data_IF_211030037231
#
_entry.id   IF_211030037231
#
_cell.length_a   1.000
_cell.length_b   1.000
_cell.length_c   1.000
_cell.angle_alpha   90.00
_cell.angle_beta   90.00
_cell.angle_gamma   90.00
#
_symmetry.space_group_name_H-M   'P 1'
#
loop_
_entity.id
_entity.type
_entity.pdbx_description
1 polymer ?
#
# COMPACT_ATOMS: atom_id res chain seq x y z
N UNK A 1 18.63 31.66 -22.78
CA UNK A 1 17.85 31.50 -21.84
C UNK A 1 17.35 29.88 -21.49
N UNK A 2 17.18 29.24 -22.65
CA UNK A 2 16.76 27.54 -22.37
C UNK A 2 17.63 26.64 -21.54
N UNK A 3 19.49 27.41 -22.05
CA UNK A 3 20.53 26.81 -21.33
C UNK A 3 20.70 27.48 -19.80
N UNK A 4 20.08 28.90 -19.36
CA UNK A 4 20.08 29.11 -18.31
C UNK A 4 19.01 28.48 -17.26
N UNK A 5 18.16 28.02 -17.80
CA UNK A 5 16.49 27.18 -17.19
C UNK A 5 16.85 26.12 -16.76
N UNK A 6 17.94 25.27 -17.81
CA UNK A 6 17.95 23.97 -17.17
C UNK A 6 19.22 23.94 -16.03
N UNK A 7 19.93 24.93 -16.35
CA UNK A 7 21.25 25.13 -15.17
C UNK A 7 20.73 25.51 -13.80
N UNK A 8 19.60 26.78 -13.55
CA UNK A 8 18.72 26.67 -12.48
C UNK A 8 18.21 25.49 -12.04
N UNK A 9 17.08 24.81 -12.96
CA UNK A 9 16.51 23.45 -12.58
C UNK A 9 18.06 22.42 -11.63
N UNK A 10 18.79 22.52 -12.24
CA UNK A 10 19.89 21.49 -11.86
C UNK A 10 20.30 21.72 -10.51
N UNK A 11 20.38 23.29 -10.26
CA UNK A 11 21.04 23.60 -8.62
C UNK A 11 19.80 23.30 -7.96
N UNK A 12 18.49 23.15 -8.77
CA UNK A 12 17.22 23.14 -7.50
C UNK A 12 17.24 21.90 -7.31
N UNK A 13 17.69 21.11 -7.81
CA UNK A 13 17.86 19.48 -7.47
C UNK A 13 18.65 19.04 -6.34
N UNK A 14 19.73 20.15 -6.62
CA UNK A 14 20.78 20.11 -5.52
C UNK A 14 20.20 20.50 -3.99
N UNK A 15 19.21 21.24 -4.01
CA UNK A 15 18.30 21.63 -2.63
C UNK A 15 18.27 20.41 -1.82
N UNK A 16 17.44 20.51 -1.00
CA UNK A 16 17.63 19.44 0.64
C UNK A 16 16.04 18.90 -0.31
N UNK A 17 15.70 17.76 0.02
CA UNK A 17 14.10 17.57 -1.15
C UNK A 17 14.00 17.23 -2.60
N UNK A 18 14.39 18.00 -2.72
CA UNK A 18 14.52 18.34 -4.04
C UNK A 18 14.84 16.77 -4.99
N UNK A 19 15.70 16.07 -4.19
CA UNK A 19 16.75 15.41 -5.34
C UNK A 19 16.17 13.84 -4.84
N UNK A 20 15.13 13.75 -4.63
CA UNK A 20 14.13 12.31 -4.49
C UNK A 20 12.57 13.07 -4.80
N UNK A 21 12.00 11.92 -5.54
CA UNK A 21 10.50 12.46 -6.20
C UNK A 21 9.68 13.09 -4.51
N UNK A 22 9.23 13.57 -5.25
CA UNK A 22 7.83 14.27 -4.36
C UNK A 22 6.99 13.25 -3.50
N UNK A 23 6.65 12.47 -4.36
CA UNK A 23 5.80 11.01 -3.81
C UNK A 23 6.20 9.82 -3.66
N UNK A 24 6.58 8.91 -4.19
CA UNK A 24 7.55 8.02 -3.76
C UNK A 24 8.90 7.93 -3.40
N UNK A 25 9.37 8.78 -3.19
CA UNK A 25 10.88 8.91 -2.95
C UNK A 25 12.20 8.16 -3.77
N UNK A 26 11.75 8.11 -4.88
CA UNK A 26 12.78 7.45 -6.10
C UNK A 26 13.31 8.69 -6.12
N UNK A 27 14.91 8.04 -6.27
CA UNK A 27 16.26 8.99 -6.18
C UNK A 27 15.93 10.02 -7.68
N UNK A 28 16.48 10.68 -7.68
CA UNK A 28 17.41 11.77 -8.72
C UNK A 28 16.25 11.85 -9.76
N UNK A 29 15.33 12.81 -9.62
CA UNK A 29 13.97 13.12 -10.09
C UNK A 29 13.92 13.75 -11.19
N UNK A 30 13.64 13.23 -12.16
CA UNK A 30 14.05 14.13 -14.07
C UNK A 30 12.93 14.61 -14.94
N UNK A 31 11.55 14.27 -13.84
CA UNK A 31 10.47 15.61 -14.25
C UNK A 31 10.27 16.52 -12.96
N UNK A 32 9.32 17.35 -13.59
CA UNK A 32 8.81 18.12 -12.43
C UNK A 32 7.26 18.61 -12.45
N UNK A 33 6.21 18.57 -12.15
CA UNK A 33 4.93 19.06 -11.94
C UNK A 33 5.01 21.05 -11.72
N UNK A 34 5.55 21.77 -12.83
CA UNK A 34 5.87 22.84 -12.54
C UNK A 34 4.44 23.98 -12.21
N UNK A 35 3.28 23.27 -12.28
CA UNK A 35 2.42 24.71 -11.40
C UNK A 35 2.23 24.03 -10.11
N UNK A 36 2.17 22.37 -9.98
CA UNK A 36 2.48 22.55 -8.29
C UNK A 36 3.59 22.84 -7.50
N UNK A 37 4.74 22.95 -7.94
CA UNK A 37 6.27 23.47 -7.95
C UNK A 37 6.98 22.25 -7.43
N UNK A 38 6.73 21.01 -7.70
CA UNK A 38 7.64 19.64 -7.26
C UNK A 38 8.41 18.89 -8.03
N UNK A 39 9.30 18.13 -7.79
CA UNK A 39 10.51 16.90 -8.86
C UNK A 39 9.87 15.63 -8.38
N UNK A 40 9.63 15.03 -9.28
CA UNK A 40 9.09 13.68 -9.78
C UNK A 40 9.58 13.06 -10.52
N UNK A 41 9.89 11.50 -10.46
CA UNK A 41 10.21 10.25 -10.95
C UNK A 41 9.65 10.16 -11.74
N UNK A 42 9.62 9.43 -13.73
CA UNK A 42 8.75 8.90 -14.33
C UNK A 42 7.73 8.39 -14.06
N UNK A 43 7.54 7.69 -13.17
CA UNK A 43 6.40 7.09 -13.02
C UNK A 43 5.39 7.76 -11.98
N UNK A 44 5.76 8.60 -11.07
CA UNK A 44 5.11 9.96 -10.73
C UNK A 44 4.00 10.78 -11.69
N UNK A 45 5.16 10.89 -12.28
CA UNK A 45 5.19 12.05 -13.40
C UNK A 45 4.06 11.43 -14.83
N UNK A 46 3.96 10.79 -15.03
CA UNK A 46 3.17 9.23 -15.70
C UNK A 46 1.36 9.40 -14.49
N UNK A 47 1.19 9.20 -13.57
CA UNK A 47 0.01 9.79 -13.09
C UNK A 47 -0.28 11.38 -12.91
N UNK A 48 0.64 12.08 -12.28
CA UNK A 48 0.34 13.67 -12.62
C UNK A 48 -0.06 13.22 -13.93
N UNK A 49 0.15 12.90 -15.19
CA UNK A 49 -0.21 13.34 -16.57
C UNK A 49 -1.66 13.63 -16.63
N UNK A 50 -2.00 11.83 -16.08
CA UNK A 50 -3.45 10.86 -15.92
C UNK A 50 -4.69 11.54 -14.98
N UNK A 51 -3.84 12.81 -13.87
CA UNK A 51 -4.92 13.66 -13.63
C UNK A 51 -5.40 14.68 -14.03
N UNK A 52 -4.67 15.40 -15.49
CA UNK A 52 -5.14 16.51 -16.14
C UNK A 52 -4.92 17.44 -15.77
N UNK A 53 -4.83 18.73 -16.82
CA UNK A 53 -3.76 19.84 -16.91
C UNK A 53 -4.36 20.96 -15.91
N UNK A 54 -5.51 20.80 -15.44
CA UNK A 54 -6.21 21.30 -14.56
C UNK A 54 -5.55 21.55 -13.13
N UNK A 55 -5.36 20.07 -12.70
CA UNK A 55 -4.08 19.72 -11.39
C UNK A 55 -3.44 19.91 -11.49
N UNK A 56 -2.50 18.80 -12.88
CA UNK A 56 -1.14 18.98 -12.46
C UNK A 56 -0.60 18.84 -14.50
N UNK A 57 0.18 19.61 -14.50
CA UNK A 57 1.14 19.78 -15.84
C UNK A 57 2.81 19.46 -15.63
N UNK A 58 3.26 18.65 -16.21
CA UNK A 58 4.28 17.90 -16.01
C UNK A 58 5.25 18.50 -17.37
N UNK A 59 6.82 18.57 -17.06
CA UNK A 59 7.82 18.47 -18.00
C UNK A 59 9.18 18.28 -17.38
N UNK A 60 9.59 17.44 -18.76
CA UNK A 60 11.09 16.63 -18.38
C UNK A 60 12.11 18.15 -18.09
N UNK A 61 13.05 17.75 -16.65
CA UNK A 61 13.62 18.95 -16.70
C UNK A 61 14.62 18.98 -17.71
N UNK A 62 15.62 18.23 -18.67
CA UNK A 62 15.84 18.45 -19.97
C UNK A 62 15.67 18.70 -20.84
N UNK A 63 14.66 17.80 -21.59
CA UNK A 63 13.92 17.52 -22.99
C UNK A 63 12.99 18.86 -23.05
N UNK A 64 12.08 19.40 -21.83
CA UNK A 64 11.19 20.26 -22.78
C UNK A 64 11.46 21.73 -22.42
N UNK A 65 10.90 22.40 -23.00
CA UNK A 65 11.52 23.84 -23.10
C UNK A 65 10.81 24.74 -21.75
N UNK A 66 11.56 25.28 -20.70
CA UNK A 66 11.21 26.07 -19.70
C UNK A 66 10.92 28.03 -19.48
N UNK A 67 10.03 28.39 -19.15
CA UNK A 67 9.99 29.30 -19.62
C UNK A 67 10.31 30.26 -17.91
N UNK A 68 10.49 31.21 -17.85
CA UNK A 68 11.35 32.10 -16.55
C UNK A 68 10.18 31.78 -15.07
N UNK A 69 8.85 32.28 -15.64
CA UNK A 69 8.25 32.35 -14.55
C UNK A 69 7.70 30.52 -14.28
N UNK A 70 8.04 29.54 -14.71
CA UNK A 70 8.07 28.11 -14.14
C UNK A 70 8.82 27.65 -13.68
N UNK A 71 10.12 28.45 -13.77
CA UNK A 71 11.73 28.44 -12.99
C UNK A 71 11.27 29.00 -11.75
N UNK A 72 10.70 30.10 -11.38
CA UNK A 72 10.19 30.83 -10.17
C UNK A 72 9.24 30.08 -9.37
N UNK A 73 8.34 29.62 -10.02
CA UNK A 73 7.47 28.60 -9.23
C UNK A 73 8.29 27.76 -8.49
N UNK A 74 8.83 26.79 -9.58
CA UNK A 74 9.96 25.89 -8.84
C UNK A 74 10.68 26.21 -7.58
N UNK A 75 11.49 27.88 -7.44
CA UNK A 75 12.36 28.33 -6.25
C UNK A 75 11.81 28.46 -5.31
N UNK A 76 10.04 29.06 -5.88
CA UNK A 76 9.05 29.10 -4.63
C UNK A 76 8.79 28.16 -3.45
N UNK A 77 8.37 26.99 -4.96
CA UNK A 77 7.55 25.74 -3.69
C UNK A 77 8.47 24.82 -3.32
N UNK A 78 9.59 23.85 -4.60
CA UNK A 78 9.96 22.65 -4.02
C UNK A 78 9.99 21.69 -3.07
N UNK A 79 9.68 20.60 -2.99
CA UNK A 79 9.55 19.48 -2.45
C UNK A 79 8.94 19.77 -0.77
N UNK A 80 10.33 20.00 -0.35
CA UNK A 80 9.88 20.35 0.95
C UNK A 80 8.84 21.39 1.44
N UNK A 81 8.43 22.74 0.70
CA UNK A 81 7.55 23.15 0.83
C UNK A 81 5.89 22.75 0.21
N UNK A 82 6.14 22.13 -0.87
CA UNK A 82 4.65 20.93 -0.73
C UNK A 82 4.57 20.30 -0.21
N UNK A 83 5.56 19.14 0.60
CA UNK A 83 4.77 18.59 1.42
C UNK A 83 4.69 19.06 2.90
N UNK A 84 4.90 20.01 3.16
CA UNK A 84 4.22 20.85 4.28
C UNK A 84 3.21 20.92 4.07
N UNK A 85 2.46 21.65 2.85
CA UNK A 85 0.89 21.79 2.32
C UNK A 85 0.26 20.26 2.15
N UNK A 86 0.55 19.47 1.20
CA UNK A 86 -0.04 18.70 0.65
C UNK A 86 0.04 17.34 1.90
N UNK A 87 1.11 17.19 2.71
CA UNK A 87 1.08 16.40 3.44
C UNK A 87 1.23 16.69 5.50
N UNK A 88 -0.01 18.15 5.05
CA UNK A 88 0.16 18.49 6.68
C UNK A 88 -0.64 17.29 7.51
N UNK A 89 -1.50 17.07 7.09
CA UNK A 89 -2.74 16.05 8.11
C UNK A 89 -2.20 14.59 7.64
N UNK A 90 -1.21 14.44 7.33
CA UNK A 90 -1.58 12.80 7.07
C UNK A 90 -1.81 12.14 8.29
N UNK A 91 -2.25 10.83 8.33
CA UNK A 91 -2.67 9.88 9.39
C UNK A 91 -1.30 8.94 9.41
N UNK A 92 -1.04 8.59 10.62
CA UNK A 92 -0.02 8.13 10.96
C UNK A 92 -0.10 6.53 10.24
N UNK A 93 -1.25 6.14 10.61
CA UNK A 93 -1.89 5.30 9.88
C UNK A 93 -1.64 5.15 8.20
N UNK A 94 -1.56 6.12 7.42
CA UNK A 94 -1.87 6.12 6.12
C UNK A 94 -0.15 5.30 5.55
N UNK A 95 -0.06 4.53 4.87
CA UNK A 95 1.05 4.02 4.51
C UNK A 95 1.78 4.94 2.76
N UNK A 96 3.11 5.37 2.93
CA UNK A 96 3.48 6.33 1.98
C UNK A 96 3.76 5.13 1.51
N UNK A 97 3.88 5.23 0.00
CA UNK A 97 4.27 4.82 -1.24
C UNK A 97 5.85 4.93 -1.41
N UNK A 98 6.81 3.17 -1.39
CA UNK A 98 7.83 3.29 -1.84
C UNK A 98 8.15 2.77 -3.10
N UNK A 99 9.33 3.44 -3.94
CA UNK A 99 9.53 3.22 -5.23
C UNK A 99 9.57 2.15 -6.19
N UNK A 100 8.97 0.95 -5.26
CA UNK A 100 8.60 -0.38 -5.85
C UNK A 100 7.09 -0.68 -5.49
N UNK A 101 6.26 -0.02 -4.64
CA UNK A 101 4.81 -0.36 -4.21
C UNK A 101 4.36 -0.97 -5.36
N UNK A 102 3.49 -1.46 -5.22
CA UNK A 102 1.94 -1.50 -5.96
C UNK A 102 1.23 0.07 -6.70
N UNK A 103 1.12 -0.05 -8.18
CA UNK A 103 0.57 0.90 -8.80
C UNK A 103 -0.57 1.51 -8.51
N UNK A 104 -1.63 1.11 -8.07
CA UNK A 104 -2.69 1.56 -7.30
C UNK A 104 -2.34 2.45 -5.94
N UNK A 105 -1.33 1.77 -5.25
CA UNK A 105 -1.20 2.37 -3.50
C UNK A 105 0.09 3.68 -3.98
N UNK A 106 0.71 4.10 -5.24
CA UNK A 106 1.28 5.28 -5.89
C UNK A 106 0.22 5.88 -6.40
N UNK A 107 -0.43 5.73 -7.40
CA UNK A 107 -1.80 6.36 -8.04
C UNK A 107 -2.65 7.37 -6.62
N UNK A 108 -3.45 6.24 -5.95
CA UNK A 108 -3.83 6.94 -5.21
C UNK A 108 -3.22 7.67 -4.06
N UNK A 109 -2.16 7.37 -3.58
CA UNK A 109 -1.39 8.59 -2.69
C UNK A 109 -1.62 10.00 -3.81
N UNK A 110 -1.05 9.80 -4.64
CA UNK A 110 -0.70 10.93 -5.80
C UNK A 110 -2.16 11.80 -5.93
N UNK A 111 -3.30 11.09 -6.31
CA UNK A 111 -4.41 11.72 -5.96
C UNK A 111 -5.01 12.29 -4.56
N UNK A 112 -4.90 11.68 -3.70
CA UNK A 112 -5.32 11.94 -2.06
C UNK A 112 -4.29 13.33 -1.79
N UNK A 113 -3.10 13.43 -2.05
CA UNK A 113 -2.80 14.47 -2.19
C UNK A 113 -3.03 16.07 -2.86
N UNK A 114 -3.39 15.36 -3.81
CA UNK A 114 -3.21 16.93 -5.40
C UNK A 114 -4.88 16.67 -5.91
N UNK A 115 -5.48 15.98 -6.12
CA UNK A 115 -7.06 15.91 -6.60
C UNK A 115 -7.89 16.04 -5.91
N UNK A 116 -7.36 14.91 -4.55
CA UNK A 116 -8.36 14.91 -3.51
C UNK A 116 -8.30 15.69 -2.05
N UNK A 117 -7.16 16.57 -2.67
CA UNK A 117 -6.44 16.94 -1.31
C UNK A 117 -6.63 16.57 0.46
N UNK A 118 -6.80 15.45 0.40
CA UNK A 118 -7.46 14.55 1.75
C UNK A 118 -6.84 14.86 2.70
N UNK A 119 -5.44 15.69 2.70
CA UNK A 119 -4.68 15.97 3.82
C UNK A 119 -4.54 17.27 3.85
N UNK A 120 -5.40 18.32 3.18
CA UNK A 120 -5.68 19.56 3.51
C UNK A 120 -7.34 19.88 4.06
N UNK A 121 -8.08 18.50 3.66
CA UNK A 121 -9.68 18.15 4.24
C UNK A 121 -9.24 17.32 4.83
N UNK A 122 -9.32 17.38 6.49
CA UNK A 122 -9.66 15.88 6.99
C UNK A 122 -10.69 15.19 7.10
N UNK A 123 -12.29 16.36 6.91
CA UNK A 123 -13.35 15.46 6.45
C UNK A 123 -13.61 14.99 5.42
N UNK A 124 -12.53 14.75 4.20
CA UNK A 124 -12.19 13.65 3.01
C UNK A 124 -11.52 12.73 3.59
N UNK A 125 -11.39 12.43 4.60
CA UNK A 125 -10.18 11.33 4.93
C UNK A 125 -11.37 9.78 5.29
N UNK A 126 -12.27 9.88 4.74
CA UNK A 126 -13.13 8.62 5.20
C UNK A 126 -13.28 7.53 5.74
N UNK A 127 -11.34 6.73 5.32
CA UNK A 127 -10.86 5.56 6.14
C UNK A 127 -10.92 6.03 7.80
N UNK A 128 -10.89 7.02 8.13
CA UNK A 128 -10.23 6.99 9.70
C UNK A 128 -11.70 7.08 10.87
N UNK A 129 -12.58 6.95 9.95
CA UNK A 129 -13.93 6.90 10.65
C UNK A 129 -13.92 5.95 12.16
N UNK A 130 -13.51 5.07 11.90
CA UNK A 130 -13.45 3.71 12.72
C UNK A 130 -14.52 3.00 11.86
N UNK A 131 -15.64 3.45 11.29
CA UNK A 131 -16.61 2.66 10.60
C UNK A 131 -16.93 2.41 9.15
N UNK A 132 -16.95 1.22 8.18
CA UNK A 132 -16.56 1.44 6.96
C UNK A 132 -17.30 0.47 6.54
N UNK A 133 -18.97 0.89 5.29
CA UNK A 133 -19.51 -0.04 4.74
C UNK A 133 -19.07 -0.21 3.22
N UNK A 134 -19.22 -0.99 2.59
CA UNK A 134 -19.30 -1.45 1.04
C UNK A 134 -19.14 -2.62 0.57
N UNK A 135 -19.33 -2.69 -0.46
CA UNK A 135 -19.27 -4.07 -1.26
C UNK A 135 -18.00 -4.02 -2.24
N UNK A 136 -17.15 -5.57 -2.18
CA UNK A 136 -15.77 -5.87 -3.15
C UNK A 136 -16.60 -7.25 -3.12
N UNK A 137 -15.61 -6.80 -4.56
CA UNK A 137 -15.59 -8.88 -5.13
C UNK A 137 -14.46 -9.30 -4.83
N UNK A 138 -15.45 -10.41 -3.86
CA UNK A 138 -14.14 -11.40 -3.10
C UNK A 138 -14.38 -12.74 -3.48
N UNK A 139 -12.91 -13.72 -3.67
CA UNK A 139 -12.99 -14.60 -4.84
C UNK A 139 -13.29 -15.95 -3.56
N UNK A 140 -14.40 -16.56 -4.65
CA UNK A 140 -14.75 -17.86 -3.79
C UNK A 140 -13.69 -19.39 -3.40
N UNK A 141 -13.31 -19.68 -2.28
CA UNK A 141 -12.48 -20.53 -1.42
C UNK A 141 -12.25 -21.58 -2.50
N UNK A 142 -13.00 -22.16 -2.96
CA UNK A 142 -12.44 -23.04 -3.81
C UNK A 142 -12.98 -22.75 -5.34
N UNK A 143 -14.06 -22.52 -5.33
CA UNK A 143 -14.30 -21.69 -6.79
C UNK A 143 -13.50 -20.43 -7.46
N UNK A 144 -12.91 -20.43 -7.75
CA UNK A 144 -12.51 -19.13 -8.62
C UNK A 144 -12.96 -18.26 -9.18
N UNK A 145 -14.53 -18.03 -8.81
CA UNK A 145 -15.50 -16.85 -9.71
C UNK A 145 -15.32 -15.56 -8.77
N UNK A 146 -15.53 -14.49 -8.50
CA UNK A 146 -15.39 -13.45 -7.78
C UNK A 146 -16.96 -13.02 -7.21
N UNK A 147 -17.20 -12.83 -6.30
CA UNK A 147 -18.47 -12.42 -6.19
C UNK A 147 -18.75 -10.91 -4.98
N UNK A 148 -19.40 -10.25 -5.60
CA UNK A 148 -20.26 -9.41 -4.95
C UNK A 148 -20.30 -9.57 -3.30
N UNK A 149 -19.48 -8.88 -2.59
CA UNK A 149 -20.40 -9.24 -0.94
C UNK A 149 -20.45 -7.88 0.02
N UNK A 150 -21.02 -7.64 0.79
CA UNK A 150 -20.99 -6.72 1.56
C UNK A 150 -20.01 -6.43 2.70
N UNK A 151 -19.01 -6.24 3.02
CA UNK A 151 -17.93 -6.11 4.34
C UNK A 151 -18.42 -5.00 5.27
N UNK A 152 -18.39 -5.09 6.08
CA UNK A 152 -18.65 -4.02 7.47
C UNK A 152 -17.18 -4.21 8.67
N UNK A 153 -16.43 -2.91 8.31
CA UNK A 153 -15.10 -2.61 9.02
C UNK A 153 -15.90 -2.01 10.35
N UNK A 154 -15.81 -2.38 11.71
CA UNK A 154 -16.27 -2.08 12.84
C UNK A 154 -14.83 -2.27 13.50
N UNK A 155 -14.19 -0.66 14.26
CA UNK A 155 -13.06 -1.15 14.93
C UNK A 155 -13.48 -1.03 16.31
N UNK A 156 -14.49 -0.32 17.17
CA UNK A 156 -15.41 -0.43 18.37
C UNK A 156 -15.62 -1.56 19.15
N UNK A 157 -15.56 -2.80 17.52
CA UNK A 157 -15.86 -4.14 17.93
C UNK A 157 -14.86 -5.29 17.67
N UNK A 158 -13.87 -4.45 17.03
CA UNK A 158 -12.26 -5.24 16.52
C UNK A 158 -13.06 -6.47 15.48
N UNK A 159 -13.52 -6.09 14.69
CA UNK A 159 -14.61 -6.80 13.73
C UNK A 159 -14.74 -6.59 11.98
N UNK A 160 -13.94 -6.88 10.99
CA UNK A 160 -14.36 -7.05 9.80
C UNK A 160 -15.24 -8.04 9.34
N UNK A 161 -16.36 -8.01 8.97
CA UNK A 161 -17.63 -8.78 8.60
C UNK A 161 -18.00 -8.91 7.32
N UNK A 162 -18.58 -9.80 6.82
CA UNK A 162 -18.92 -9.67 5.61
C UNK A 162 -19.75 -11.02 5.13
N UNK A 163 -20.64 -10.77 4.27
CA UNK A 163 -22.42 -11.16 4.07
C UNK A 163 -22.38 -12.08 3.26
N UNK A 164 -22.72 -12.98 2.85
CA UNK A 164 -23.61 -13.83 1.44
C UNK A 164 -24.70 -12.94 1.30
N UNK A 165 -25.76 -12.84 1.90
CA UNK A 165 -27.04 -12.05 2.20
C UNK A 165 -26.70 -11.34 2.66
N UNK A 166 -27.36 -9.67 2.37
CA UNK A 166 -27.18 -8.41 3.41
C UNK A 166 -27.80 -8.21 4.69
N UNK A 167 -29.74 -9.54 4.87
CA UNK A 167 -30.61 -9.32 5.59
C UNK A 167 -30.11 -10.49 6.69
N UNK A 168 -28.70 -11.02 6.68
CA UNK A 168 -28.82 -12.36 7.58
C UNK A 168 -27.39 -12.23 8.10
N UNK A 169 -27.07 -13.07 9.04
CA UNK A 169 -25.74 -12.97 9.99
C UNK A 169 -24.74 -13.65 9.49
N UNK A 170 -23.60 -13.09 9.63
CA UNK A 170 -22.30 -12.69 9.01
C UNK A 170 -21.78 -14.23 8.48
N UNK A 171 -21.23 -14.27 7.31
CA UNK A 171 -20.74 -15.64 6.52
C UNK A 171 -19.34 -15.75 7.64
N UNK A 172 -18.96 -14.64 7.84
CA UNK A 172 -17.09 -15.01 8.78
C UNK A 172 -17.40 -13.17 9.57
N UNK A 173 -16.64 -13.56 10.66
CA UNK A 173 -16.76 -12.21 11.63
C UNK A 173 -14.37 -12.60 11.66
N UNK A 174 -14.17 -11.88 10.94
CA UNK A 174 -12.18 -11.34 11.32
C UNK A 174 -11.87 -10.58 12.55
N UNK A 175 -11.02 -11.12 13.17
CA UNK A 175 -10.73 -9.36 14.21
C UNK A 175 -9.60 -8.88 13.26
N UNK A 176 -9.98 -7.44 13.85
CA UNK A 176 -8.73 -6.77 12.73
C UNK A 176 -7.40 -6.46 13.51
N UNK A 177 -7.45 -6.82 14.83
CA UNK A 177 -5.88 -6.95 15.30
C UNK A 177 -5.07 -7.93 15.12
N UNK A 178 -5.74 -8.78 14.69
CA UNK A 178 -5.49 -10.48 14.01
C UNK A 178 -5.19 -10.55 12.56
N UNK A 179 -5.55 -9.54 11.63
CA UNK A 179 -5.13 -9.30 10.16
C UNK A 179 -4.30 -8.85 9.45
N UNK A 180 -3.98 -9.30 8.58
CA UNK A 180 -2.89 -8.71 7.72
C UNK A 180 -3.35 -8.50 6.69
N UNK A 181 -3.05 -7.09 6.24
CA UNK A 181 -4.13 -7.00 4.24
C UNK A 181 -2.77 -6.14 3.53
N UNK A 182 -2.75 -7.04 2.71
CA UNK A 182 -1.38 -6.23 1.52
C UNK A 182 -1.85 -6.14 0.27
N UNK A 183 -1.43 -5.19 -0.60
CA UNK A 183 -2.00 -4.93 -1.87
C UNK A 183 -1.69 -6.62 -2.75
N UNK A 184 -2.13 -7.12 -3.51
CA UNK A 184 -2.38 -8.30 -4.10
C UNK A 184 -1.81 -8.21 -6.02
N UNK A 185 -1.70 -7.14 -6.17
CA UNK A 185 -1.64 -7.24 -8.01
C UNK A 185 -0.83 -8.18 -8.96
N UNK A 186 0.06 -8.26 -8.27
CA UNK A 186 0.75 -9.60 -8.83
C UNK A 186 0.56 -11.24 -9.39
N UNK A 187 -0.22 -11.21 -7.69
CA UNK A 187 -0.95 -12.62 -7.83
C UNK A 187 -2.33 -12.68 -8.02
N UNK A 188 -3.17 -11.41 -8.75
CA UNK A 188 -4.11 -11.42 -8.69
C UNK A 188 -4.31 -10.86 -10.16
N UNK A 189 -5.13 -11.29 -10.66
CA UNK A 189 -5.65 -10.29 -12.58
C UNK A 189 -6.22 -9.00 -12.51
N UNK A 190 -6.43 -8.62 -11.15
CA UNK A 190 -6.66 -7.16 -10.88
C UNK A 190 -5.77 -6.19 -10.07
N UNK A 191 -5.51 -5.16 -10.62
CA UNK A 191 -4.97 -4.02 -10.10
C UNK A 191 -5.27 -3.68 -8.99
N UNK A 192 -6.38 -3.49 -8.60
CA UNK A 192 -6.97 -2.72 -7.63
C UNK A 192 -7.01 -4.18 -6.31
N UNK A 193 -6.35 -4.44 -5.88
CA UNK A 193 -6.73 -5.90 -5.48
C UNK A 193 -5.80 -6.13 -4.22
N UNK A 194 -6.62 -6.51 -2.81
CA UNK A 194 -5.63 -7.22 -1.45
C UNK A 194 -6.07 -8.32 -1.09
N UNK A 195 -5.11 -9.26 -0.59
CA UNK A 195 -5.14 -10.35 0.15
C UNK A 195 -5.20 -9.96 2.09
N UNK A 196 -6.01 -10.64 2.07
CA UNK A 196 -6.40 -10.53 3.69
C UNK A 196 -6.06 -11.81 4.28
N UNK A 197 -5.18 -11.94 4.94
CA UNK A 197 -4.42 -12.97 5.86
C UNK A 197 -4.56 -12.71 7.03
N UNK A 198 -5.60 -14.11 8.11
CA UNK A 198 -5.99 -14.24 9.16
C UNK A 198 -6.19 -15.71 9.54
N UNK A 199 -6.22 -16.14 10.50
CA UNK A 199 -5.68 -17.27 11.37
C UNK A 199 -7.79 -17.55 11.76
N UNK A 200 -7.79 -19.08 11.44
CA UNK A 200 -8.78 -19.47 11.35
C UNK A 200 -8.89 -20.76 11.85
N UNK A 201 -9.01 -21.29 12.67
CA UNK A 201 -9.31 -22.63 13.38
C UNK A 201 -7.52 -23.28 13.66
N UNK A 202 -6.87 -21.94 14.35
CA UNK A 202 -5.10 -22.83 14.28
C UNK A 202 -4.39 -22.54 13.11
N UNK A 203 -5.44 -22.22 11.49
CA UNK A 203 -4.59 -21.93 10.77
C UNK A 203 -4.83 -21.10 9.86
N UNK A 204 -3.92 -20.83 9.00
CA UNK A 204 -3.97 -19.58 8.19
C UNK A 204 -4.80 -19.58 7.22
N UNK A 205 -5.74 -18.35 7.29
CA UNK A 205 -6.47 -18.22 5.60
C UNK A 205 -6.23 -17.22 5.18
N UNK A 206 -5.97 -17.80 3.99
CA UNK A 206 -6.32 -15.94 2.52
C UNK A 206 -7.95 -15.85 2.20
N UNK A 207 -8.06 -14.64 2.03
CA UNK A 207 -8.97 -13.90 1.08
C UNK A 207 -8.95 -13.50 0.35
N UNK A 208 -9.11 -13.08 -1.08
CA UNK A 208 -8.69 -12.24 -2.21
C UNK A 208 -9.74 -11.12 -2.18
N UNK A 209 -9.78 -10.01 -2.28
CA UNK A 209 -10.70 -8.82 -2.95
C UNK A 209 -10.59 -7.91 -4.18
N UNK A 210 -10.65 -7.74 -4.84
CA UNK A 210 -10.63 -6.28 -5.22
C UNK A 210 -11.62 -5.39 -5.51
N UNK A 211 -11.84 -4.49 -6.19
CA UNK A 211 -13.01 -3.20 -6.32
C UNK A 211 -12.62 -2.42 -7.74
N UNK A 212 -13.13 -2.55 -9.15
CA UNK A 212 -13.14 -1.82 -9.75
C UNK A 212 -12.26 -0.37 -9.84
N UNK A 213 -13.00 0.50 -8.33
CA UNK A 213 -12.97 1.63 -8.35
C UNK A 213 -11.34 1.60 -7.77
N UNK A 214 -9.94 2.05 -7.63
CA UNK A 214 -8.72 1.85 -6.98
C UNK A 214 -9.02 3.26 -5.79
N UNK A 215 -9.75 3.99 -5.55
CA UNK A 215 -9.56 4.43 -4.38
C UNK A 215 -10.41 3.55 -3.61
N UNK A 216 -12.24 3.25 -4.01
CA UNK A 216 -12.13 2.57 -2.72
C UNK A 216 -11.58 1.23 -2.38
N UNK A 217 -10.80 0.31 -2.98
CA UNK A 217 -10.06 -0.37 -2.41
C UNK A 217 -8.79 -0.17 -1.41
N UNK A 218 -8.08 1.23 -1.77
CA UNK A 218 -7.44 2.16 -1.04
C UNK A 218 -7.89 2.15 0.18
N UNK A 219 -9.44 2.99 0.34
CA UNK A 219 -10.14 3.13 1.39
C UNK A 219 -10.36 2.24 2.39
N UNK A 220 -10.68 1.29 1.98
CA UNK A 220 -10.24 -0.17 2.56
C UNK A 220 -9.15 -0.46 3.49
N UNK A 221 -8.18 -0.64 2.45
CA UNK A 221 -6.78 -0.75 3.00
C UNK A 221 -6.42 0.22 4.19
N UNK A 222 -6.37 1.36 3.56
CA UNK A 222 -6.62 2.18 5.14
C UNK A 222 -7.15 2.45 6.05
N UNK A 223 -8.42 1.88 5.76
CA UNK A 223 -9.61 1.82 7.41
C UNK A 223 -8.85 0.69 8.04
N UNK A 224 -8.52 -0.52 7.42
CA UNK A 224 -8.09 -1.64 8.38
C UNK A 224 -6.73 -1.12 8.92
N UNK A 225 -6.22 -0.26 8.25
CA UNK A 225 -4.70 -0.04 9.32
C UNK A 225 -4.69 0.74 10.42
N UNK A 226 -5.92 2.01 9.88
CA UNK A 226 -6.27 3.02 11.22
C UNK A 226 -6.63 2.30 11.93
N UNK A 227 -7.85 0.99 12.26
CA UNK A 227 -7.95 0.33 13.03
C UNK A 227 -7.16 -0.36 13.59
N UNK A 228 -6.40 -1.03 13.37
CA UNK A 228 -4.99 -1.94 13.66
C UNK A 228 -4.39 -1.24 14.47
N UNK A 229 -3.77 0.70 14.05
CA UNK A 229 -3.45 1.12 14.72
C UNK A 229 -3.64 1.73 16.53
N UNK A 230 -5.10 2.09 16.24
CA UNK A 230 -6.32 2.25 17.32
C UNK A 230 -6.26 1.35 18.10
N UNK A 231 -6.23 -0.03 17.91
CA UNK A 231 -6.14 -1.54 18.60
C UNK A 231 -4.52 -0.97 19.12
N UNK A 232 -3.47 -1.33 18.58
CA UNK A 232 -2.15 -1.36 18.81
C UNK A 232 -2.08 -0.11 20.08
N UNK A 233 -2.77 1.03 20.01
CA UNK A 233 -2.50 2.20 20.93
C UNK A 233 -3.27 1.60 22.23
N UNK A 234 -4.56 1.21 22.29
CA UNK A 234 -5.19 0.78 23.30
C UNK A 234 -3.89 -0.58 24.08
N UNK A 235 -3.57 -1.57 23.49
CA UNK A 235 -2.89 -2.53 23.85
C UNK A 235 -1.50 -2.42 24.55
N UNK A 236 -0.76 -1.15 23.66
CA UNK A 236 0.23 -0.72 24.45
C UNK A 236 0.43 0.80 24.57
N UNK A 237 -0.33 1.32 25.63
CA UNK A 237 -0.34 2.92 25.48
C UNK A 237 0.89 3.36 26.31
N UNK A 238 2.12 2.88 26.75
CA UNK A 238 3.07 3.49 26.25
C UNK A 238 4.13 3.59 25.55
N UNK A 239 4.06 2.64 24.33
CA UNK A 239 4.61 2.35 23.22
C UNK A 239 4.19 3.96 22.37
N UNK A 240 5.70 4.59 21.65
CA UNK A 240 5.69 5.60 21.05
C UNK A 240 4.36 5.40 19.62
N UNK A 241 3.98 6.33 18.88
CA UNK A 241 3.25 6.03 17.86
C UNK A 241 4.37 6.09 16.25
N UNK A 242 5.14 6.11 16.22
CA UNK A 242 6.38 5.66 15.74
C UNK A 242 6.51 4.28 15.75
N UNK A 243 6.79 4.04 16.65
CA UNK A 243 7.22 2.37 17.11
C UNK A 243 6.02 1.22 16.76
N UNK A 244 4.60 2.17 17.26
CA UNK A 244 3.43 1.54 16.81
C UNK A 244 2.78 1.54 14.79
N UNK A 245 3.25 1.96 14.73
CA UNK A 245 3.16 2.07 13.12
C UNK A 245 3.99 1.13 12.50
N UNK A 246 5.15 0.68 12.78
CA UNK A 246 5.85 -0.75 12.43
C UNK A 246 5.58 -1.95 12.12
N UNK A 247 4.46 -1.83 12.89
CA UNK A 247 4.06 -3.39 13.35
C UNK A 247 2.67 -3.43 12.28
N UNK A 248 2.13 -1.78 11.77
CA UNK A 248 1.11 -2.28 10.85
C UNK A 248 1.34 -2.88 9.72
N UNK A 249 0.57 -3.63 8.68
CA UNK A 249 0.69 -4.41 7.46
C UNK A 249 1.19 -3.22 6.49
N UNK A 250 2.61 -3.89 5.72
CA UNK A 250 3.05 -3.05 4.79
C UNK A 250 3.10 -3.81 3.59
N UNK A 251 3.24 -5.21 3.84
CA UNK A 251 3.83 -6.17 2.80
C UNK A 251 4.13 -7.68 2.99
N UNK A 252 4.06 -8.17 2.09
CA UNK A 252 5.21 -9.44 2.92
C UNK A 252 6.56 -9.85 2.43
N UNK A 253 8.08 -9.66 3.30
CA UNK A 253 8.85 -9.61 3.49
C UNK A 253 9.57 -10.43 2.00
N UNK A 254 8.87 -11.42 1.44
CA UNK A 254 9.09 -11.74 0.02
C UNK A 254 8.68 -12.64 -0.24
N UNK A 255 8.25 -12.87 -1.97
CA UNK A 255 6.99 -14.17 -2.60
C UNK A 255 8.06 -14.66 -3.49
N UNK A 256 7.39 -16.06 -4.03
CA UNK A 256 7.84 -16.72 -4.95
C UNK A 256 7.89 -18.04 -5.59
N UNK A 257 8.16 -18.23 -6.45
CA UNK A 257 8.42 -20.22 -6.74
C UNK A 257 9.59 -20.50 -6.13
N UNK A 258 9.39 -21.46 -5.17
CA UNK A 258 10.63 -22.60 -5.13
C UNK A 258 10.64 -24.20 -5.02
N UNK A 259 11.36 -24.75 -5.28
CA UNK A 259 11.56 -26.20 -4.65
C UNK A 259 11.85 -26.32 -3.59
N UNK A 260 10.77 -27.36 -3.14
CA UNK A 260 10.95 -27.91 -1.84
C UNK A 260 10.59 -29.45 -1.78
N UNK A 261 11.72 -30.27 -0.91
CA UNK A 261 10.97 -31.56 -0.42
C UNK A 261 10.67 -31.69 0.87
N UNK A 262 9.55 -32.87 1.02
CA UNK A 262 9.50 -33.17 2.63
C UNK A 262 10.59 -33.67 3.31
N UNK A 263 10.06 -34.35 3.94
CA UNK A 263 10.83 -34.69 5.74
C UNK A 263 11.38 -35.72 5.20
N UNK A 264 11.14 -36.63 4.30
CA UNK A 264 11.23 -37.83 4.29
C UNK A 264 12.64 -37.88 3.27
N UNK A 265 13.71 -38.61 2.95
CA UNK A 265 14.88 -38.82 2.64
C UNK A 265 14.48 -39.34 0.86
N UNK A 266 13.12 -39.81 0.62
CA UNK A 266 12.63 -40.44 -0.69
C UNK A 266 11.82 -39.59 -1.37
N UNK A 267 11.62 -38.01 -0.52
CA UNK A 267 10.53 -37.77 -1.26
C UNK A 267 10.94 -36.79 -2.09
N UNK A 268 10.31 -37.03 -3.39
CA UNK A 268 10.89 -36.01 -4.61
C UNK A 268 10.50 -34.24 -4.07
N UNK A 269 11.46 -33.20 -5.26
CA UNK A 269 11.55 -32.10 -4.96
C UNK A 269 10.04 -31.25 -5.33
N UNK A 270 9.00 -30.66 -4.87
CA UNK A 270 8.22 -30.02 -5.51
C UNK A 270 8.20 -28.52 -5.68
N UNK A 271 7.57 -28.12 -6.76
CA UNK A 271 7.62 -26.68 -6.74
C UNK A 271 6.61 -26.05 -6.06
N UNK A 272 6.71 -24.61 -5.12
CA UNK A 272 5.42 -24.20 -4.41
C UNK A 272 5.67 -22.89 -4.36
N UNK A 273 4.10 -22.37 -4.23
CA UNK A 273 3.96 -21.05 -4.36
C UNK A 273 4.64 -20.41 -2.66
N UNK A 274 5.58 -19.50 -2.14
CA UNK A 274 5.93 -19.24 -0.73
C UNK A 274 5.78 -17.82 -0.78
N UNK A 275 5.26 -17.81 0.81
CA UNK A 275 4.84 -16.49 0.83
C UNK A 275 5.68 -16.59 2.81
N UNK A 276 6.49 -15.09 2.83
CA UNK A 276 7.47 -14.61 4.32
C UNK A 276 6.37 -13.76 4.59
N UNK A 277 5.85 -14.15 5.18
CA UNK A 277 4.77 -13.33 6.24
C UNK A 277 5.22 -13.02 8.29
N UNK A 278 6.31 -11.65 7.78
CA UNK A 278 7.08 -11.66 9.26
C UNK A 278 7.91 -12.91 9.53
N UNK A 279 7.93 -13.45 10.32
CA UNK A 279 8.42 -15.06 10.96
C UNK A 279 7.88 -16.34 10.50
N UNK A 280 6.72 -16.32 9.98
CA UNK A 280 6.27 -17.00 9.07
C UNK A 280 6.50 -17.80 7.77
N UNK A 281 6.80 -18.50 7.42
CA UNK A 281 7.03 -18.95 6.02
C UNK A 281 5.89 -20.24 5.70
N UNK A 282 4.88 -19.54 4.47
CA UNK A 282 3.54 -20.62 4.27
C UNK A 282 4.15 -20.77 3.11
N UNK A 283 4.00 -21.78 2.10
CA UNK A 283 3.60 -22.36 1.32
C UNK A 283 2.58 -23.00 0.59
N UNK A 284 2.05 -23.11 -0.65
CA UNK A 284 1.01 -23.13 -0.88
C UNK A 284 0.98 -24.33 -2.77
N UNK A 285 0.26 -24.76 -2.95
CA UNK A 285 0.61 -25.39 -4.37
C UNK A 285 0.25 -24.37 -5.47
N UNK A 286 -0.90 -22.89 -4.97
CA UNK A 286 -1.35 -22.16 -5.72
C UNK A 286 -1.13 -20.50 -5.30
N UNK A 287 -0.95 -19.80 -5.74
CA UNK A 287 -0.51 -18.35 -5.23
C UNK A 287 -1.72 -17.65 -4.64
N UNK A 288 -2.94 -18.56 -5.08
CA UNK A 288 -4.50 -18.20 -4.57
C UNK A 288 -4.83 -19.21 -3.83
N UNK A 289 -4.63 -20.04 -3.33
CA UNK A 289 -4.99 -21.36 -2.67
C UNK A 289 -5.82 -20.29 -1.37
N UNK A 290 -6.65 -20.70 -0.94
CA UNK A 290 -7.48 -20.14 0.28
C UNK A 290 -6.86 -20.37 1.97
N UNK A 291 -5.68 -21.56 1.56
CA UNK A 291 -4.94 -22.50 2.75
C UNK A 291 -3.86 -22.54 2.63
N UNK A 292 -2.64 -22.59 3.38
CA UNK A 292 -1.20 -23.03 3.01
C UNK A 292 -1.61 -24.69 2.84
N UNK A 293 -0.44 -24.87 2.15
CA UNK A 293 -0.26 -25.86 2.43
C UNK A 293 0.97 -26.52 3.62
N UNK A 294 1.20 -25.77 3.76
CA UNK A 294 2.19 -25.62 5.30
C UNK A 294 2.92 -24.39 6.11
N UNK A 295 2.92 -24.54 7.05
CA UNK A 295 3.72 -23.25 8.19
C UNK A 295 4.40 -23.57 8.59
N UNK A 296 6.01 -22.33 8.41
CA UNK A 296 7.19 -22.87 9.35
C UNK A 296 7.15 -21.52 10.06
N UNK A 297 7.10 -21.67 11.46
CA UNK A 297 7.50 -20.22 11.70
C UNK A 297 9.39 -20.27 11.94
N UNK A 298 10.13 -19.32 11.56
CA UNK A 298 11.41 -19.02 11.83
C UNK A 298 11.74 -18.03 13.14
N UNK A 299 12.83 -19.03 13.85
CA UNK A 299 13.36 -18.47 15.28
C UNK A 299 14.18 -18.46 15.17
N UNK A 300 14.57 -17.41 15.49
CA UNK A 300 15.94 -16.74 15.74
C UNK A 300 17.23 -17.57 16.57
N UNK A 301 18.44 -17.65 16.16
CA UNK A 301 19.75 -18.58 16.02
C UNK A 301 19.68 -18.87 18.06
N UNK A 302 19.30 -18.08 18.44
CA UNK A 302 19.42 -18.05 20.29
C UNK A 302 18.77 -19.01 20.47
N UNK A 303 18.25 -19.80 20.02
CA UNK A 303 17.24 -21.44 20.19
C UNK A 303 17.32 -22.39 19.21
N UNK A 304 18.92 -22.24 18.45
CA UNK A 304 19.48 -23.43 18.14
C UNK A 304 19.05 -24.02 16.95
N UNK A 305 18.95 -23.59 15.85
CA UNK A 305 18.87 -24.15 14.10
C UNK A 305 20.43 -23.95 13.58
N UNK A 306 20.95 -24.78 13.01
CA UNK A 306 21.85 -24.43 11.85
C UNK A 306 20.75 -24.96 10.48
N UNK A 307 20.83 -23.72 9.71
CA UNK A 307 20.62 -24.23 8.70
C UNK A 307 21.77 -25.27 7.94
N UNK A 308 21.30 -26.81 7.49
CA UNK A 308 21.98 -27.52 6.88
C UNK A 308 21.54 -27.72 5.64
#
# INVERSE_FOLDING_TARGET
MAERNEKVLMELLKLPGNNMCADCGSRSPEWASYNIGIFLCIRCAGVHRNMGVHISKVKHLKLDRWEDSQIERMKEVGNITAKLKYEERVPPCYRRPKENDPQVLIEQWIRAKYQREEFCYPERQCYISGYMVGFLMKRGKEDRHYQSRKFILNESEDTLKYFVRENKEPKAILRISELNVVFAPEKMDHLNSLQLTFLKDGTTRHIYLYHDDPEIITNWYMAIRCAKLHRLQIAYPSASEADLVEYLPDGFAKEGWLWKTGPRPTDGFKKRWFTLDNRKLMYHDEPLDAHPKGEIFIVLECYGFRYR
#
